data_IF_659225785791
#
_entry.id   IF_659225785791
#
_cell.length_a   1.000
_cell.length_b   1.000
_cell.length_c   1.000
_cell.angle_alpha   90.00
_cell.angle_beta   90.00
_cell.angle_gamma   90.00
#
_symmetry.space_group_name_H-M   'P 1'
#
loop_
_entity.id
_entity.type
_entity.pdbx_description
1 polymer ?
#
# COMPACT_ATOMS: atom_id res chain seq x y z
N UNK A 1 -52.55 -17.26 -64.93
CA UNK A 1 -52.87 -16.05 -65.30
C UNK A 1 -51.61 -14.84 -64.82
N UNK A 2 -50.23 -14.48 -65.60
CA UNK A 2 -50.34 -14.24 -66.76
C UNK A 2 -48.56 -13.89 -66.64
N UNK A 3 -47.05 -14.50 -67.26
CA UNK A 3 -46.71 -13.33 -68.35
C UNK A 3 -46.42 -12.09 -68.16
N UNK A 4 -45.21 -11.64 -68.06
CA UNK A 4 -44.18 -12.31 -69.24
C UNK A 4 -43.59 -10.89 -69.06
N UNK A 5 -41.99 -11.07 -69.60
CA UNK A 5 -41.31 -10.19 -70.48
C UNK A 5 -40.81 -8.29 -70.06
N UNK A 6 -39.22 -8.43 -69.49
CA UNK A 6 -38.36 -7.40 -71.18
C UNK A 6 -38.35 -5.97 -71.02
N UNK A 7 -37.82 -5.51 -71.30
CA UNK A 7 -36.68 -4.41 -72.20
C UNK A 7 -36.42 -3.55 -71.23
N UNK A 8 -35.91 -2.17 -71.36
CA UNK A 8 -34.61 -2.27 -72.05
C UNK A 8 -33.81 -0.80 -71.63
N UNK A 9 -32.39 -1.46 -71.58
CA UNK A 9 -31.24 -0.31 -71.25
C UNK A 9 -31.85 0.90 -72.59
N UNK A 10 -31.15 2.09 -72.29
CA UNK A 10 -30.64 2.84 -73.51
C UNK A 10 -28.96 3.66 -73.02
N UNK A 11 -28.52 3.75 -74.14
CA UNK A 11 -27.11 4.32 -74.40
C UNK A 11 -26.41 5.57 -74.17
N UNK A 12 -25.97 6.00 -73.68
CA UNK A 12 -24.74 6.89 -74.23
C UNK A 12 -24.72 8.08 -74.21
N UNK A 13 -24.04 9.32 -73.87
CA UNK A 13 -23.25 10.74 -74.16
C UNK A 13 -22.54 11.07 -72.78
N UNK A 14 -20.81 10.64 -73.67
CA UNK A 14 -20.49 11.95 -74.11
C UNK A 14 -19.98 13.03 -73.00
N UNK A 15 -18.78 13.70 -72.50
CA UNK A 15 -17.63 14.77 -72.42
C UNK A 15 -16.58 14.40 -71.09
N UNK A 16 -15.71 15.46 -71.71
CA UNK A 16 -14.63 14.75 -72.20
C UNK A 16 -13.02 14.84 -71.16
N UNK A 17 -12.47 14.48 -71.31
CA UNK A 17 -10.66 14.47 -70.96
C UNK A 17 -9.97 15.92 -71.00
N UNK A 18 -9.69 16.32 -70.09
CA UNK A 18 -8.81 17.28 -69.90
C UNK A 18 -8.13 17.19 -68.22
N UNK A 19 -6.26 17.57 -68.02
CA UNK A 19 -6.68 17.98 -66.76
C UNK A 19 -5.36 17.28 -66.17
N UNK A 20 -4.04 17.05 -66.92
CA UNK A 20 -2.82 16.43 -65.96
C UNK A 20 -2.56 17.63 -64.77
N UNK A 21 -2.37 17.03 -63.98
CA UNK A 21 -2.73 17.35 -62.06
C UNK A 21 -1.66 16.47 -61.13
N UNK A 22 -0.66 16.27 -61.06
CA UNK A 22 0.18 15.35 -59.61
C UNK A 22 0.17 16.24 -58.98
N UNK A 23 -0.75 15.57 -57.93
CA UNK A 23 -0.83 16.93 -56.57
C UNK A 23 -0.46 15.25 -56.12
N UNK A 24 0.62 15.25 -55.57
CA UNK A 24 1.47 14.66 -54.56
C UNK A 24 0.76 15.26 -52.80
N UNK A 25 0.05 14.68 -52.57
CA UNK A 25 -0.43 14.71 -51.18
C UNK A 25 0.74 13.99 -50.79
N UNK A 26 1.23 15.07 -50.41
CA UNK A 26 2.86 14.79 -48.94
C UNK A 26 1.61 14.36 -48.16
N UNK A 27 2.29 13.50 -47.23
CA UNK A 27 2.35 12.94 -46.16
C UNK A 27 2.38 14.38 -44.88
N UNK A 28 1.48 14.37 -44.56
CA UNK A 28 1.33 15.17 -43.54
C UNK A 28 1.45 14.07 -42.23
N UNK A 29 1.75 13.58 -42.35
CA UNK A 29 2.21 12.98 -40.67
C UNK A 29 2.09 13.94 -39.83
N UNK A 30 0.93 14.48 -39.52
CA UNK A 30 0.63 15.41 -38.11
C UNK A 30 1.72 14.57 -36.83
N UNK A 31 1.98 15.29 -36.75
CA UNK A 31 3.71 14.76 -35.43
C UNK A 31 3.21 15.55 -34.87
N UNK A 32 1.90 14.21 -34.02
CA UNK A 32 1.67 14.16 -32.58
C UNK A 32 2.79 14.81 -31.58
N UNK A 33 3.21 15.82 -31.25
CA UNK A 33 4.33 16.09 -30.33
C UNK A 33 4.38 15.20 -29.33
N UNK A 34 4.77 13.89 -29.31
CA UNK A 34 4.76 12.76 -28.13
C UNK A 34 5.43 13.92 -27.28
N UNK A 35 4.17 14.23 -26.25
CA UNK A 35 4.73 14.95 -24.79
C UNK A 35 5.40 13.62 -24.49
N UNK A 36 7.12 13.69 -24.42
CA UNK A 36 7.80 12.36 -24.00
C UNK A 36 8.03 13.35 -22.61
N UNK A 37 6.86 12.40 -21.96
CA UNK A 37 6.98 13.15 -20.34
C UNK A 37 7.72 12.21 -20.06
N UNK A 38 9.01 11.81 -19.54
CA UNK A 38 9.52 10.99 -19.17
C UNK A 38 10.19 11.30 -17.62
N UNK A 39 10.58 10.55 -17.13
CA UNK A 39 11.57 10.51 -15.91
C UNK A 39 11.98 12.23 -15.44
N UNK A 40 12.58 12.23 -16.55
CA UNK A 40 13.53 13.66 -16.39
C UNK A 40 12.40 15.19 -16.36
N UNK A 41 11.17 14.82 -16.76
CA UNK A 41 10.29 16.02 -16.32
C UNK A 41 9.38 15.77 -14.95
N UNK A 42 9.84 14.84 -14.02
CA UNK A 42 9.54 14.92 -12.81
C UNK A 42 9.87 15.84 -12.04
N UNK A 43 9.00 16.80 -11.48
CA UNK A 43 9.35 18.24 -11.05
C UNK A 43 10.33 17.73 -9.40
N UNK A 44 11.36 18.48 -9.23
CA UNK A 44 12.40 18.31 -8.42
C UNK A 44 12.07 19.09 -7.03
N UNK A 45 12.41 17.62 -6.12
CA UNK A 45 11.68 17.87 -4.71
C UNK A 45 12.15 18.82 -3.85
N UNK A 46 10.57 19.16 -3.32
CA UNK A 46 10.61 20.72 -2.38
C UNK A 46 10.04 21.77 -3.45
N UNK A 47 9.66 21.64 -4.97
CA UNK A 47 9.24 22.54 -5.48
C UNK A 47 7.84 22.58 -5.47
N UNK A 48 7.21 23.92 -5.82
CA UNK A 48 5.56 24.34 -5.78
C UNK A 48 4.94 23.17 -6.28
N UNK A 49 5.54 22.49 -7.42
CA UNK A 49 4.51 21.63 -8.48
C UNK A 49 4.96 19.73 -7.54
N UNK A 50 6.04 19.94 -6.69
CA UNK A 50 6.23 18.72 -6.66
C UNK A 50 5.24 18.34 -5.15
N UNK A 51 5.26 16.68 -5.18
CA UNK A 51 4.43 16.44 -3.86
C UNK A 51 5.07 16.64 -2.90
N UNK A 52 4.53 17.03 -1.56
CA UNK A 52 4.98 17.12 -0.23
C UNK A 52 6.04 16.17 0.56
N UNK A 53 7.09 16.53 0.69
CA UNK A 53 8.17 15.04 1.15
C UNK A 53 7.50 14.17 1.99
N UNK A 54 7.57 13.20 1.82
CA UNK A 54 6.57 12.40 3.06
C UNK A 54 7.91 11.62 4.00
N UNK A 55 7.70 11.74 5.32
CA UNK A 55 7.97 11.93 6.72
C UNK A 55 7.86 10.78 7.62
N UNK A 56 6.98 9.40 6.58
CA UNK A 56 6.79 7.93 7.54
C UNK A 56 5.42 8.19 8.54
N UNK A 57 4.49 9.63 7.94
CA UNK A 57 3.12 9.77 9.14
C UNK A 57 2.35 9.06 8.81
N UNK A 58 1.75 7.79 9.38
CA UNK A 58 0.64 7.07 9.20
C UNK A 58 -0.43 7.76 7.88
N UNK A 59 -1.34 9.28 8.82
CA UNK A 59 -2.45 9.75 8.26
C UNK A 59 -1.76 10.51 7.05
N UNK A 60 -0.89 10.61 6.66
CA UNK A 60 -0.24 10.98 5.32
C UNK A 60 0.03 10.39 4.07
N UNK A 61 0.25 8.93 4.69
CA UNK A 61 0.67 7.86 3.61
C UNK A 61 -0.36 7.63 2.66
N UNK A 62 -1.87 7.92 2.97
CA UNK A 62 -2.88 7.56 1.90
C UNK A 62 -3.05 8.78 0.65
N UNK A 63 -2.52 10.08 1.26
CA UNK A 63 -2.41 11.57 0.44
C UNK A 63 -1.39 11.26 -0.45
N UNK A 64 -0.17 11.00 0.07
CA UNK A 64 1.22 11.04 -0.66
C UNK A 64 1.28 9.90 -1.90
N UNK A 65 0.73 8.71 -1.61
CA UNK A 65 0.88 7.74 -2.46
C UNK A 65 -0.38 8.12 -3.67
N UNK A 66 -1.56 8.86 -3.41
CA UNK A 66 -2.48 9.26 -4.19
C UNK A 66 -1.93 10.27 -4.95
N UNK A 67 -1.02 11.34 -4.42
CA UNK A 67 -1.07 12.44 -4.92
C UNK A 67 0.46 12.10 -6.11
N UNK A 68 1.51 10.92 -5.70
CA UNK A 68 2.45 10.30 -6.49
C UNK A 68 2.06 9.21 -7.63
N UNK A 69 0.80 8.66 -7.43
CA UNK A 69 0.75 7.93 -8.45
C UNK A 69 -0.19 8.68 -9.42
N UNK A 70 -0.56 9.72 -9.29
CA UNK A 70 -1.24 10.56 -10.29
C UNK A 70 0.11 11.44 -10.87
N UNK A 71 1.20 11.50 -10.18
CA UNK A 71 2.24 12.60 -11.02
C UNK A 71 2.92 11.38 -12.08
N UNK A 72 2.77 10.26 -11.58
CA UNK A 72 3.88 8.99 -12.33
C UNK A 72 2.47 8.42 -13.54
N UNK A 73 1.17 8.79 -13.41
CA UNK A 73 0.19 8.28 -14.73
C UNK A 73 0.07 9.66 -15.25
N UNK A 74 0.58 11.04 -14.89
CA UNK A 74 1.17 12.09 -15.47
C UNK A 74 1.88 11.95 -16.58
N UNK A 75 3.09 11.44 -16.32
CA UNK A 75 4.55 11.39 -16.99
C UNK A 75 4.78 9.58 -17.63
N UNK A 76 3.39 9.07 -17.30
CA UNK A 76 3.65 7.53 -17.84
C UNK A 76 4.83 6.98 -17.35
N UNK A 77 4.73 6.57 -16.16
CA UNK A 77 5.96 5.77 -15.52
C UNK A 77 5.22 4.42 -15.41
N UNK A 78 6.89 3.67 -15.82
CA UNK A 78 6.64 2.49 -15.38
C UNK A 78 6.67 1.83 -14.31
N UNK A 79 6.35 0.49 -13.64
CA UNK A 79 6.48 -0.14 -12.94
C UNK A 79 8.03 0.35 -11.93
N UNK A 80 8.93 0.12 -12.37
CA UNK A 80 10.37 0.26 -12.29
C UNK A 80 10.22 1.64 -11.81
N UNK A 81 10.17 2.13 -12.74
CA UNK A 81 10.31 4.04 -12.42
C UNK A 81 9.86 4.25 -11.26
N UNK A 82 8.71 4.25 -11.38
CA UNK A 82 7.91 4.80 -9.98
C UNK A 82 8.69 4.10 -8.63
N UNK A 83 8.90 2.56 -8.78
CA UNK A 83 10.24 2.14 -7.59
C UNK A 83 11.45 3.03 -7.45
N UNK A 84 12.32 3.70 -8.39
CA UNK A 84 12.99 4.03 -8.94
C UNK A 84 12.60 5.74 -7.73
N UNK A 85 12.40 6.16 -8.41
CA UNK A 85 11.44 7.41 -8.06
C UNK A 85 10.59 8.07 -6.93
N UNK A 86 10.22 7.22 -6.06
CA UNK A 86 9.41 7.17 -5.14
C UNK A 86 10.21 7.67 -4.05
N UNK A 87 11.42 7.68 -4.02
CA UNK A 87 12.51 7.42 -2.67
C UNK A 87 12.56 9.35 -2.71
N UNK A 88 13.01 9.94 -3.98
CA UNK A 88 13.20 11.48 -4.55
C UNK A 88 11.99 12.25 -3.69
N UNK A 89 10.89 11.80 -3.20
CA UNK A 89 9.48 12.57 -3.04
C UNK A 89 9.72 11.78 -1.17
N UNK A 90 10.79 11.41 -0.65
CA UNK A 90 10.43 10.92 0.80
C UNK A 90 11.55 11.62 1.22
N UNK A 91 11.61 11.51 2.96
CA UNK A 91 12.57 11.55 3.67
C UNK A 91 14.20 10.54 3.71
N UNK A 92 15.32 10.72 3.66
CA UNK A 92 15.80 9.64 3.85
C UNK A 92 15.71 8.63 4.59
N UNK A 93 15.36 8.65 5.88
CA UNK A 93 14.80 7.72 6.79
C UNK A 93 13.62 6.49 5.99
N UNK A 94 13.38 7.35 5.02
CA UNK A 94 11.58 6.45 4.64
C UNK A 94 12.47 5.49 3.45
N UNK A 95 13.26 6.66 2.50
CA UNK A 95 13.86 5.99 1.09
C UNK A 95 14.39 4.75 1.76
N UNK A 96 15.76 4.77 2.74
CA UNK A 96 16.37 4.11 3.27
C UNK A 96 15.34 2.82 4.03
N UNK A 97 14.06 2.87 4.16
CA UNK A 97 13.22 1.77 4.68
C UNK A 97 12.27 0.99 3.85
N UNK A 98 11.77 1.51 2.37
CA UNK A 98 11.48 1.28 1.06
C UNK A 98 12.68 0.54 0.44
N UNK A 99 13.73 1.02 0.33
CA UNK A 99 15.05 0.29 -0.45
C UNK A 99 14.80 -1.18 0.04
N UNK A 100 14.83 -1.35 1.40
CA UNK A 100 14.55 -2.49 2.22
C UNK A 100 13.49 -3.33 1.73
N UNK A 101 12.94 -3.05 1.54
CA UNK A 101 11.25 -3.75 0.92
C UNK A 101 11.60 -4.77 -0.60
N UNK A 102 10.79 -5.98 -0.46
CA UNK A 102 11.24 -7.46 -1.43
C UNK A 102 10.23 -6.50 -2.48
N UNK A 103 9.43 -5.28 -2.60
CA UNK A 103 8.92 -4.87 -3.65
C UNK A 103 10.02 -3.90 -4.54
N UNK A 104 10.35 -3.60 -3.51
CA UNK A 104 11.29 -2.24 -4.25
C UNK A 104 12.21 -3.52 -5.15
N UNK A 105 12.95 -4.14 -4.88
CA UNK A 105 14.35 -4.70 -4.75
C UNK A 105 13.59 -5.63 -6.00
N UNK A 106 11.95 -6.01 -6.29
CA UNK A 106 11.55 -7.33 -7.33
C UNK A 106 10.84 -6.09 -7.94
N UNK A 107 10.89 -4.37 -8.29
CA UNK A 107 10.63 -3.60 -9.20
C UNK A 107 8.62 -3.32 -9.79
N UNK A 108 8.50 -3.80 -8.32
CA UNK A 108 6.80 -3.77 -8.07
C UNK A 108 6.45 -2.96 -7.34
N UNK A 109 5.56 -2.10 -8.13
CA UNK A 109 4.73 -0.79 -7.99
C UNK A 109 3.92 -1.14 -6.82
N UNK A 110 2.84 -2.13 -7.34
CA UNK A 110 1.66 -2.35 -6.36
C UNK A 110 2.03 -3.31 -5.08
N UNK A 111 2.63 -4.01 -5.03
CA UNK A 111 3.59 -5.05 -4.65
C UNK A 111 4.44 -4.06 -3.49
N UNK A 112 4.99 -3.08 -3.51
CA UNK A 112 5.44 -1.97 -2.35
C UNK A 112 4.56 -0.56 -2.29
N UNK A 113 3.84 -0.77 -2.71
CA UNK A 113 2.34 0.28 -2.16
C UNK A 113 1.50 -0.28 -0.87
N UNK A 114 1.40 -1.60 -1.37
CA UNK A 114 0.75 -2.58 -0.49
C UNK A 114 1.39 -2.40 0.89
N UNK A 115 2.90 -3.17 0.85
CA UNK A 115 3.95 -3.07 1.91
C UNK A 115 4.23 -1.75 2.58
N UNK A 116 4.23 -0.44 1.67
CA UNK A 116 4.37 0.45 2.85
C UNK A 116 3.03 1.29 3.23
N UNK A 117 2.08 0.39 2.98
CA UNK A 117 0.81 0.26 3.65
C UNK A 117 0.32 -0.18 4.88
N UNK A 118 0.65 -1.14 4.69
CA UNK A 118 0.92 -2.47 5.71
C UNK A 118 2.14 -1.82 6.94
N UNK A 119 3.38 -1.96 6.21
CA UNK A 119 4.27 -1.44 7.60
C UNK A 119 3.77 -0.31 8.47
N UNK A 120 3.20 1.03 7.49
CA UNK A 120 3.07 1.96 8.06
C UNK A 120 1.23 2.08 9.34
N UNK A 121 0.51 1.30 8.30
CA UNK A 121 -0.70 0.64 9.69
C UNK A 121 0.04 0.22 10.76
N UNK A 122 0.53 -0.64 11.02
CA UNK A 122 0.98 -1.86 11.99
C UNK A 122 2.07 -0.57 12.86
N UNK A 123 2.89 0.26 12.26
CA UNK A 123 3.49 1.64 12.91
C UNK A 123 2.64 2.18 13.40
N UNK A 124 1.42 2.50 12.91
CA UNK A 124 0.28 3.40 12.95
C UNK A 124 -0.65 2.87 14.40
N UNK A 125 -0.69 1.39 14.81
CA UNK A 125 -0.93 0.62 15.77
C UNK A 125 -0.14 0.62 17.10
N UNK A 126 -0.31 2.74 17.53
CA UNK A 126 -0.01 3.33 18.42
C UNK A 126 -0.45 2.85 19.95
N UNK A 127 -0.39 1.99 20.49
CA UNK A 127 -0.78 1.65 21.76
C UNK A 127 0.04 2.63 22.75
N UNK A 128 0.35 3.93 22.54
CA UNK A 128 1.18 4.76 23.53
C UNK A 128 0.79 5.42 24.72
N UNK A 129 -0.73 5.09 25.37
CA UNK A 129 -0.94 5.34 26.45
C UNK A 129 -1.52 4.15 27.33
N UNK A 130 -2.04 4.45 28.60
CA UNK A 130 -2.74 3.20 29.46
C UNK A 130 -4.01 3.13 28.98
N UNK A 131 -5.04 4.57 28.38
CA UNK A 131 -6.19 3.96 28.04
C UNK A 131 -6.22 3.25 26.97
N UNK A 132 -5.41 3.44 26.07
CA UNK A 132 -5.30 2.63 24.69
C UNK A 132 -5.30 1.32 25.35
N UNK A 133 -3.94 0.85 26.25
CA UNK A 133 -4.06 -0.23 26.85
C UNK A 133 -5.17 -1.00 27.12
N UNK A 134 -5.47 -0.34 27.71
CA UNK A 134 -6.79 -0.50 28.59
C UNK A 134 -8.27 -0.75 27.57
N UNK A 135 -8.27 -0.16 26.29
CA UNK A 135 -9.56 -0.08 25.79
C UNK A 135 -9.39 -1.50 24.65
N UNK A 136 -8.01 -1.51 24.15
CA UNK A 136 -7.37 -2.79 23.51
C UNK A 136 -7.76 -4.19 24.42
N UNK A 137 -7.34 -4.03 25.53
CA UNK A 137 -7.74 -5.47 26.61
C UNK A 137 -9.03 -5.65 26.64
N UNK A 138 -9.49 -4.50 26.90
CA UNK A 138 -11.34 -4.75 27.15
C UNK A 138 -12.34 -5.07 25.56
N UNK A 139 -11.47 -4.67 24.65
CA UNK A 139 -12.45 -4.71 23.28
C UNK A 139 -11.62 -6.35 22.94
N UNK A 140 -10.75 -6.53 23.16
CA UNK A 140 -10.16 -8.17 22.91
C UNK A 140 -11.06 -9.15 23.07
N UNK A 141 -11.40 -8.93 25.34
CA UNK A 141 -12.17 -9.85 25.76
C UNK A 141 -13.61 -10.12 25.19
N UNK A 142 -14.03 -8.94 25.04
CA UNK A 142 -15.21 -8.68 24.28
C UNK A 142 -15.30 -9.73 23.14
N UNK A 143 -14.92 -9.16 22.70
CA UNK A 143 -14.86 -10.40 20.64
C UNK A 143 -14.35 -11.35 21.02
N UNK A 144 -13.63 -11.29 21.78
CA UNK A 144 -12.17 -12.85 21.50
C UNK A 144 -12.63 -13.38 22.68
N UNK A 145 -13.19 -13.38 23.84
CA UNK A 145 -13.34 -14.22 25.26
C UNK A 145 -15.45 -15.04 24.95
N UNK A 146 -16.07 -13.90 24.19
CA UNK A 146 -16.99 -14.73 23.66
C UNK A 146 -17.01 -15.45 22.63
N UNK A 147 -15.72 -15.87 21.88
CA UNK A 147 -15.11 -17.11 20.85
C UNK A 147 -15.25 -17.80 21.58
N UNK A 148 -13.88 -17.80 22.75
CA UNK A 148 -13.27 -19.00 23.38
C UNK A 148 -14.54 -19.22 24.11
N UNK A 149 -15.30 -18.54 24.93
CA UNK A 149 -16.72 -19.19 25.47
C UNK A 149 -17.51 -20.13 25.14
N UNK A 150 -18.19 -19.53 23.43
CA UNK A 150 -18.40 -20.68 22.58
C UNK A 150 -18.00 -21.75 21.91
N UNK A 151 -16.46 -21.94 22.43
CA UNK A 151 -15.61 -23.23 21.99
C UNK A 151 -15.25 -22.98 20.10
N UNK A 152 -15.28 -21.71 19.56
CA UNK A 152 -15.14 -21.56 18.45
C UNK A 152 -13.30 -21.05 18.51
N UNK A 153 -12.79 -20.87 19.44
CA UNK A 153 -11.35 -20.63 19.66
C UNK A 153 -10.57 -21.07 21.11
N UNK A 154 -9.55 -22.09 20.76
CA UNK A 154 -8.56 -22.63 21.76
C UNK A 154 -7.68 -21.78 22.89
N UNK A 155 -7.72 -22.28 24.25
CA UNK A 155 -6.99 -21.56 24.59
C UNK A 155 -5.47 -20.75 24.30
N UNK A 156 -4.88 -21.42 22.99
CA UNK A 156 -3.60 -21.07 22.48
C UNK A 156 -3.79 -20.60 21.61
N UNK A 157 -4.68 -20.54 20.49
CA UNK A 157 -5.22 -19.28 19.88
C UNK A 157 -5.79 -18.15 20.56
N UNK A 158 -6.73 -18.14 21.48
CA UNK A 158 -6.75 -17.04 22.46
C UNK A 158 -5.84 -16.06 22.61
N UNK A 159 -4.35 -16.74 23.58
CA UNK A 159 -3.50 -16.52 23.87
C UNK A 159 -2.54 -15.74 21.99
N UNK A 160 -2.79 -16.71 21.47
CA UNK A 160 -1.83 -15.65 20.38
C UNK A 160 -2.85 -15.41 19.59
N UNK A 161 -3.85 -14.59 19.19
CA UNK A 161 -4.27 -13.69 18.80
C UNK A 161 -4.24 -12.09 19.45
N UNK A 162 -4.54 -12.43 20.91
CA UNK A 162 -4.08 -11.47 21.90
C UNK A 162 -2.85 -10.65 21.82
N UNK A 163 -1.58 -11.77 21.41
CA UNK A 163 0.04 -11.42 21.21
C UNK A 163 0.20 -10.80 19.69
N UNK A 164 -0.60 -11.22 18.85
CA UNK A 164 -0.72 -10.60 17.47
C UNK A 164 -1.77 -8.75 17.54
N UNK A 165 -2.45 -9.04 18.14
CA UNK A 165 -2.69 -7.61 18.45
C UNK A 165 -2.15 -6.81 18.89
N UNK A 166 -1.14 -7.00 19.71
CA UNK A 166 -0.29 -6.06 20.44
C UNK A 166 1.05 -5.52 19.38
N UNK A 167 1.09 -4.20 19.40
CA UNK A 167 2.28 -3.72 18.60
C UNK A 167 3.88 -4.04 19.27
N UNK A 168 4.49 -3.88 18.18
CA UNK A 168 5.60 -4.86 18.48
C UNK A 168 6.22 -4.06 19.53
N UNK A 169 6.48 -2.51 19.73
CA UNK A 169 6.99 -2.28 21.24
C UNK A 169 6.51 -1.92 22.39
N UNK A 170 5.28 -2.34 21.57
CA UNK A 170 4.78 -2.76 23.63
C UNK A 170 4.96 -3.95 23.90
N UNK A 171 4.76 -5.33 22.69
CA UNK A 171 5.24 -6.49 23.11
C UNK A 171 6.50 -6.54 24.00
N UNK A 172 7.45 -5.80 23.48
CA UNK A 172 9.03 -6.10 23.58
C UNK A 172 9.43 -5.34 25.40
N UNK A 173 8.29 -4.39 25.55
CA UNK A 173 8.22 -3.93 26.97
C UNK A 173 7.20 -5.13 28.15
N UNK A 174 6.20 -5.74 27.43
CA UNK A 174 5.58 -6.71 28.47
C UNK A 174 6.23 -7.90 28.20
N UNK A 175 7.06 -8.54 27.19
CA UNK A 175 7.47 -9.60 27.46
C UNK A 175 8.64 -9.98 28.35
N UNK A 176 9.82 -9.11 28.30
CA UNK A 176 10.57 -9.10 29.68
C UNK A 176 10.01 -9.33 31.15
N UNK A 177 9.05 -8.72 31.71
CA UNK A 177 8.37 -8.61 32.99
C UNK A 177 7.50 -10.34 32.69
N UNK A 178 6.89 -11.01 31.65
CA UNK A 178 6.23 -11.60 31.49
C UNK A 178 7.54 -13.27 31.87
N UNK A 179 8.17 -12.46 30.71
CA UNK A 179 9.44 -14.16 31.19
C UNK A 179 10.33 -14.56 32.49
N UNK A 180 10.25 -13.19 33.07
CA UNK A 180 10.37 -13.05 34.74
C UNK A 180 9.54 -13.81 35.80
N UNK A 181 8.37 -13.64 35.77
CA UNK A 181 7.02 -14.15 36.30
C UNK A 181 7.17 -15.18 36.31
N UNK A 182 6.79 -15.91 34.78
CA UNK A 182 7.09 -17.17 34.38
C UNK A 182 8.42 -18.34 34.46
N UNK A 183 9.10 -17.83 34.96
CA UNK A 183 10.74 -18.64 35.35
C UNK A 183 10.74 -17.90 37.12
N UNK A 184 10.02 -17.82 37.84
CA UNK A 184 9.72 -17.89 39.38
C UNK A 184 9.65 -19.04 39.53
N UNK A 185 10.28 -20.24 40.27
CA UNK A 185 10.16 -21.26 40.87
C UNK A 185 10.30 -22.23 39.78
N UNK A 186 10.76 -22.48 38.47
CA UNK A 186 10.37 -23.69 37.89
C UNK A 186 11.99 -24.04 36.94
N UNK A 187 11.91 -25.13 37.23
CA UNK A 187 13.32 -26.06 36.34
C UNK A 187 12.67 -26.18 35.22
N UNK A 188 13.32 -24.87 34.09
CA UNK A 188 12.54 -24.75 32.53
C UNK A 188 11.93 -23.93 31.72
N UNK A 189 11.72 -22.77 32.89
CA UNK A 189 10.72 -21.43 32.48
C UNK A 189 9.77 -22.11 31.80
N UNK A 190 8.94 -20.59 30.59
CA UNK A 190 7.62 -20.34 29.62
C UNK A 190 8.36 -21.15 28.61
N UNK A 191 7.54 -22.51 28.25
CA UNK A 191 8.36 -22.82 26.37
C UNK A 191 7.65 -21.99 25.76
N UNK A 192 8.57 -20.94 25.03
CA UNK A 192 8.89 -20.74 24.16
C UNK A 192 7.65 -21.05 22.91
N UNK A 193 7.38 -21.80 22.40
CA UNK A 193 6.43 -22.97 21.60
C UNK A 193 5.21 -22.55 21.73
N UNK A 194 4.71 -21.92 22.89
CA UNK A 194 3.24 -21.82 23.28
C UNK A 194 3.54 -20.00 24.19
N UNK A 195 2.16 -19.88 23.73
CA UNK A 195 1.49 -18.11 23.80
C UNK A 195 1.58 -17.63 24.99
N UNK A 196 2.07 -16.47 25.39
CA UNK A 196 2.03 -15.91 26.90
C UNK A 196 0.67 -16.23 27.07
N UNK A 197 0.18 -16.29 28.29
CA UNK A 197 -1.48 -16.45 28.61
C UNK A 197 -1.75 -14.71 28.92
N UNK A 198 -3.07 -14.52 28.49
CA UNK A 198 -3.53 -13.16 28.54
C UNK A 198 -3.69 -12.54 29.96
N UNK A 199 -3.49 -13.16 31.00
CA UNK A 199 -4.17 -12.95 31.94
C UNK A 199 -2.49 -12.15 32.70
N UNK A 200 -1.23 -13.09 32.45
CA UNK A 200 0.08 -11.94 32.51
C UNK A 200 0.26 -10.84 32.07
N UNK A 201 0.06 -11.16 30.61
CA UNK A 201 0.33 -9.93 29.38
C UNK A 201 -0.32 -8.98 30.37
N UNK A 202 -2.24 -9.11 30.50
CA UNK A 202 -2.30 -7.66 30.66
C UNK A 202 -2.15 -7.05 31.89
N UNK A 203 -1.46 -7.29 33.25
CA UNK A 203 -0.47 -6.98 33.95
C UNK A 203 0.56 -5.80 33.76
N UNK A 204 1.38 -6.48 32.64
CA UNK A 204 2.72 -6.09 32.40
C UNK A 204 2.81 -4.72 31.67
N UNK A 205 1.48 -4.94 30.66
CA UNK A 205 1.48 -4.17 29.44
C UNK A 205 0.72 -2.76 30.12
N UNK A 206 1.52 -2.27 31.18
CA UNK A 206 0.81 -0.62 31.63
C UNK A 206 2.52 0.17 31.01
N UNK A 207 2.07 0.79 29.84
CA UNK A 207 3.04 1.74 29.83
C UNK A 207 3.97 2.44 31.22
N UNK A 208 4.61 2.03 31.34
CA UNK A 208 5.22 3.20 32.65
C UNK A 208 5.15 4.62 32.32
N UNK A 209 4.20 5.19 33.02
CA UNK A 209 4.81 6.87 33.07
C UNK A 209 5.96 7.36 33.66
N UNK A 210 6.78 8.27 32.99
CA UNK A 210 8.08 8.23 33.42
C UNK A 210 7.89 9.10 34.86
N UNK A 211 6.96 8.99 35.30
CA UNK A 211 6.96 10.14 36.94
C UNK A 211 6.19 9.78 37.88
N UNK A 212 6.22 8.67 38.46
CA UNK A 212 5.78 7.96 39.69
C UNK A 212 7.29 7.32 40.48
N UNK A 213 7.48 8.21 41.27
CA UNK A 213 8.62 7.71 42.38
C UNK A 213 7.17 7.76 43.70
#
# INVERSE_FOLDING_TARGET
MDLESSRASPTMDHYPADGLGSFSLDMQSNTSTRNHHSVLDLPNPGTRTAPRTFRGRPNTLKLFLRQFEKLAALHSLSSEEKCKNVGDYCSQRVQETIEGFGGYRAKNWTDLAKICHDYQTEKSRTMNDIKAWKAYVQDYYRVAGSLLNNGKLTTDEFATQFWIGIPRRVRDRVEIPIRTELGKGKVGGHPMSKPFPVETSTKHGRPTAPWSL
#
